data_IF_024383120347
#
_entry.id   IF_024383120347
#
_cell.length_a   1.000
_cell.length_b   1.000
_cell.length_c   1.000
_cell.angle_alpha   90.00
_cell.angle_beta   90.00
_cell.angle_gamma   90.00
#
_symmetry.space_group_name_H-M   'P 1'
#
loop_
_entity.id
_entity.type
_entity.pdbx_description
1 polymer ?
#
# COMPACT_ATOMS: atom_id res chain seq x y z
N UNK A 1 1.69 0.40 -24.00
CA UNK A 1 1.35 -0.22 -22.93
C UNK A 1 2.08 -0.44 -21.37
N UNK A 2 3.25 -1.13 -21.22
CA UNK A 2 3.83 -0.90 -19.72
C UNK A 2 4.62 0.65 -19.99
N UNK A 3 4.92 0.43 -21.19
CA UNK A 3 5.76 2.40 -21.17
C UNK A 3 4.65 3.18 -21.14
N UNK A 4 3.17 3.02 -21.01
CA UNK A 4 2.30 4.17 -20.64
C UNK A 4 1.80 4.15 -19.62
N UNK A 5 1.86 2.86 -18.50
CA UNK A 5 0.97 2.75 -17.26
C UNK A 5 1.87 2.37 -16.70
N UNK A 6 3.68 1.50 -16.71
CA UNK A 6 4.12 0.86 -15.91
C UNK A 6 3.82 -0.46 -15.75
N UNK A 7 4.87 -1.50 -15.20
CA UNK A 7 4.73 -2.48 -15.24
C UNK A 7 3.54 -2.90 -13.83
N UNK A 8 3.48 -2.79 -13.30
CA UNK A 8 2.96 -3.30 -11.80
C UNK A 8 1.39 -2.60 -11.61
N UNK A 9 0.75 -1.96 -12.66
CA UNK A 9 -0.27 -1.90 -12.59
C UNK A 9 -0.91 -2.31 -14.20
N UNK A 10 -0.04 -2.95 -15.27
CA UNK A 10 -0.52 -3.89 -15.94
C UNK A 10 -0.35 -4.95 -15.09
N UNK A 11 0.35 -5.80 -14.44
CA UNK A 11 0.68 -6.81 -13.65
C UNK A 11 -1.22 -6.94 -12.91
N UNK A 12 -1.47 -5.94 -12.40
CA UNK A 12 -2.01 -5.99 -11.19
C UNK A 12 -3.41 -5.94 -11.38
N UNK A 13 -3.49 -5.08 -13.14
CA UNK A 13 -5.13 -5.63 -13.45
C UNK A 13 -4.66 -6.87 -14.33
N UNK A 14 -3.96 -7.80 -14.98
CA UNK A 14 -4.25 -8.71 -15.29
C UNK A 14 -5.13 -10.12 -14.07
N UNK A 15 -4.21 -9.71 -12.93
CA UNK A 15 -4.15 -10.49 -12.17
C UNK A 15 -5.70 -10.61 -10.85
N UNK A 16 -5.97 -8.92 -11.42
CA UNK A 16 -7.37 -8.76 -9.93
C UNK A 16 -8.55 -8.64 -11.48
N UNK A 17 -8.27 -8.27 -12.28
CA UNK A 17 -9.44 -7.74 -13.29
C UNK A 17 -9.80 -8.79 -13.97
N UNK A 18 -9.16 -9.74 -13.74
CA UNK A 18 -9.67 -11.58 -14.73
C UNK A 18 -10.48 -12.68 -13.78
N UNK A 19 -11.38 -13.00 -13.68
CA UNK A 19 -11.60 -14.40 -13.02
C UNK A 19 -10.34 -15.25 -13.71
N UNK A 20 -9.77 -16.03 -13.47
CA UNK A 20 -8.45 -17.06 -13.70
C UNK A 20 -9.49 -18.19 -14.70
N UNK A 21 -10.60 -17.73 -14.85
CA UNK A 21 -11.70 -19.61 -15.20
C UNK A 21 -12.78 -18.87 -16.01
N UNK A 22 -12.65 -17.53 -16.61
CA UNK A 22 -13.89 -16.66 -17.45
C UNK A 22 -12.68 -15.76 -18.18
N UNK A 23 -13.40 -15.48 -19.51
CA UNK A 23 -13.06 -14.89 -20.29
C UNK A 23 -12.87 -13.63 -19.95
N UNK A 24 -12.54 -12.40 -20.43
CA UNK A 24 -12.84 -11.15 -19.66
C UNK A 24 -11.75 -10.10 -20.78
N UNK A 25 -12.81 -9.16 -21.17
CA UNK A 25 -11.71 -8.44 -22.00
C UNK A 25 -11.48 -7.24 -21.36
N UNK A 26 -10.09 -7.21 -22.04
CA UNK A 26 -8.95 -5.86 -21.66
C UNK A 26 -9.50 -4.46 -21.99
N UNK A 27 -9.57 -3.91 -21.24
CA UNK A 27 -9.79 -2.25 -22.13
C UNK A 27 -8.77 -1.50 -20.97
N UNK A 28 -8.34 -0.17 -21.82
CA UNK A 28 -7.08 0.44 -21.88
C UNK A 28 -8.00 1.84 -20.08
N UNK A 29 -9.48 1.78 -20.87
CA UNK A 29 -10.11 2.42 -19.33
C UNK A 29 -10.55 1.18 -18.76
N UNK A 30 -10.40 0.00 -18.24
CA UNK A 30 -10.48 -0.39 -17.57
C UNK A 30 -9.07 -0.62 -16.38
N UNK A 31 -8.31 -0.47 -16.94
CA UNK A 31 -6.69 -0.11 -16.62
C UNK A 31 -6.27 0.98 -15.98
N UNK A 32 -6.79 1.88 -16.92
CA UNK A 32 -6.23 3.54 -15.81
C UNK A 32 -7.94 3.65 -14.50
N UNK A 33 -8.86 3.25 -14.54
CA UNK A 33 -9.84 2.59 -13.66
C UNK A 33 -8.96 2.01 -12.14
N UNK A 34 -8.51 0.69 -12.36
CA UNK A 34 -7.72 -0.29 -11.29
C UNK A 34 -6.44 0.67 -10.92
N UNK A 35 -5.85 0.98 -11.60
CA UNK A 35 -4.67 1.66 -11.55
C UNK A 35 -4.66 3.02 -10.60
N UNK A 36 -6.07 3.73 -10.77
CA UNK A 36 -6.08 4.81 -9.83
C UNK A 36 -7.06 4.65 -8.58
N UNK A 37 -7.85 3.64 -9.09
CA UNK A 37 -8.82 3.45 -7.91
C UNK A 37 -7.88 2.17 -6.80
N UNK A 38 -7.28 1.14 -6.98
CA UNK A 38 -6.70 -0.08 -5.90
C UNK A 38 -5.15 0.77 -5.69
N UNK A 39 -4.45 1.14 -6.73
CA UNK A 39 -2.77 1.67 -6.74
C UNK A 39 -2.48 2.81 -6.09
N UNK A 40 -3.00 4.01 -6.93
CA UNK A 40 -2.86 5.39 -6.91
C UNK A 40 -3.86 5.92 -5.07
N UNK A 41 -5.04 5.27 -5.29
CA UNK A 41 -5.94 5.72 -4.27
C UNK A 41 -5.81 4.60 -2.98
N UNK A 42 -5.47 3.57 -3.40
CA UNK A 42 -5.07 2.68 -1.89
C UNK A 42 -3.72 3.03 -1.25
N UNK A 43 -3.25 1.66 -1.96
CA UNK A 43 -1.77 1.78 -1.53
C UNK A 43 -1.19 3.04 -1.49
N UNK A 44 -0.96 3.57 -2.86
CA UNK A 44 -0.15 4.90 -2.89
C UNK A 44 -0.50 5.99 -1.75
N UNK A 45 -1.75 6.30 -1.87
CA UNK A 45 -2.20 7.20 -1.13
C UNK A 45 -2.02 6.96 0.49
N UNK A 46 -2.36 5.81 0.62
CA UNK A 46 -1.78 5.40 1.99
C UNK A 46 -0.71 5.24 2.61
N UNK A 47 0.60 5.14 1.77
CA UNK A 47 1.58 5.46 1.83
C UNK A 47 2.34 6.75 2.19
N UNK A 48 1.69 7.47 1.51
CA UNK A 48 2.21 9.35 1.69
C UNK A 48 1.33 9.74 2.86
N UNK A 49 0.39 9.49 2.92
CA UNK A 49 -0.29 9.75 4.42
C UNK A 49 0.65 9.52 5.84
N UNK A 50 0.62 8.07 5.77
CA UNK A 50 1.31 7.70 6.67
C UNK A 50 2.90 8.44 7.08
N UNK A 51 3.91 8.90 6.06
CA UNK A 51 4.95 8.44 6.32
C UNK A 51 4.84 10.50 6.66
N UNK A 52 3.74 11.39 5.67
CA UNK A 52 3.49 12.81 6.31
C UNK A 52 3.75 12.63 7.78
N UNK A 53 2.73 11.88 8.37
CA UNK A 53 2.19 11.69 9.62
C UNK A 53 3.07 11.32 10.48
N UNK A 54 4.26 10.44 9.99
CA UNK A 54 5.48 10.25 10.85
C UNK A 54 6.57 11.30 11.29
N UNK A 55 6.75 11.69 10.04
CA UNK A 55 7.30 12.96 9.77
C UNK A 55 7.06 13.87 10.98
N UNK A 56 5.93 14.61 10.86
CA UNK A 56 5.08 15.47 11.79
C UNK A 56 5.23 15.28 13.39
N UNK A 57 5.48 13.98 13.09
CA UNK A 57 5.24 12.96 15.11
C UNK A 57 6.93 13.17 15.13
N UNK A 58 8.16 13.35 13.99
CA UNK A 58 9.36 13.13 14.48
C UNK A 58 9.97 11.89 14.51
N UNK A 59 9.18 10.31 14.06
CA UNK A 59 9.16 9.22 13.73
C UNK A 59 9.99 8.96 12.75
N UNK A 60 11.49 8.74 12.99
CA UNK A 60 12.48 8.59 11.55
C UNK A 60 12.54 7.16 11.90
N UNK A 61 12.19 6.26 12.94
CA UNK A 61 12.69 4.70 12.89
C UNK A 61 11.71 3.68 12.32
N UNK A 62 11.60 3.09 11.44
CA UNK A 62 10.52 1.81 11.55
C UNK A 62 10.76 1.46 12.01
N UNK A 63 9.69 0.23 12.25
CA UNK A 63 9.46 -0.92 12.74
C UNK A 63 9.59 -2.02 12.06
N UNK A 64 9.91 -2.81 11.66
CA UNK A 64 10.00 -4.01 10.73
C UNK A 64 8.71 -4.71 10.90
N UNK A 65 8.26 -4.90 10.17
CA UNK A 65 6.65 -6.06 10.25
C UNK A 65 7.18 -7.50 10.23
N UNK A 66 6.58 -7.85 10.91
CA UNK A 66 6.40 -9.18 12.05
C UNK A 66 6.07 -10.09 10.99
N UNK A 67 4.90 -9.84 9.93
CA UNK A 67 3.81 -10.59 9.14
C UNK A 67 4.54 -12.08 8.27
N UNK A 68 4.88 -12.70 8.71
CA UNK A 68 4.97 -13.70 7.91
C UNK A 68 3.35 -15.03 7.82
N UNK A 69 2.69 -13.63 7.70
CA UNK A 69 1.26 -14.21 6.26
C UNK A 69 1.80 -15.38 5.23
N UNK A 70 1.54 -16.14 4.76
CA UNK A 70 1.02 -16.73 3.52
C UNK A 70 -0.01 -16.49 2.69
N UNK A 71 -0.32 -15.83 2.06
CA UNK A 71 -1.60 -15.53 1.09
C UNK A 71 -2.50 -16.44 0.56
N UNK A 72 -1.43 -17.51 0.17
CA UNK A 72 -1.49 -18.90 -0.53
C UNK A 72 -2.76 -19.59 0.04
N UNK A 73 -3.66 -19.17 0.75
CA UNK A 73 -5.32 -19.84 1.32
C UNK A 73 -5.89 -20.31 -0.35
N UNK A 74 -5.86 -19.55 -1.43
CA UNK A 74 -6.42 -19.97 -2.64
C UNK A 74 -5.59 -19.68 -3.61
N UNK A 75 -4.83 -21.03 -3.72
CA UNK A 75 -4.02 -21.25 -5.16
C UNK A 75 -4.97 -20.58 -6.46
N UNK A 76 -3.85 -19.97 -7.71
CA UNK A 76 -4.24 -19.44 -8.59
C UNK A 76 -5.77 -18.34 -8.29
N UNK A 77 -6.50 -18.28 -7.54
CA UNK A 77 -7.42 -17.22 -7.38
C UNK A 77 -6.75 -16.08 -6.74
N UNK A 78 -6.18 -15.16 -7.68
CA UNK A 78 -4.85 -13.76 -7.56
C UNK A 78 -6.23 -13.08 -7.00
N UNK A 79 -7.31 -12.73 -8.01
CA UNK A 79 -8.27 -12.09 -7.55
C UNK A 79 -8.34 -11.33 -5.96
N UNK A 80 -9.01 -12.62 -5.46
CA UNK A 80 -9.72 -13.20 -3.92
C UNK A 80 -8.36 -12.85 -2.67
N UNK A 81 -7.25 -12.89 -3.42
CA UNK A 81 -6.38 -13.06 -2.69
C UNK A 81 -5.74 -11.31 -2.82
N UNK A 82 -5.56 -10.65 -3.42
CA UNK A 82 -5.49 -9.33 -4.01
C UNK A 82 -6.69 -8.44 -2.77
N UNK A 83 -7.81 -9.03 -3.06
CA UNK A 83 -9.12 -8.33 -2.33
C UNK A 83 -9.37 -8.60 -1.02
N UNK A 84 -8.52 -10.17 -0.28
CA UNK A 84 -8.13 -10.09 1.37
C UNK A 84 -7.16 -8.70 1.55
N UNK A 85 -5.75 -8.88 0.78
CA UNK A 85 -5.00 -7.76 0.97
C UNK A 85 -5.02 -6.75 1.32
N UNK A 86 -6.42 -6.02 -0.31
CA UNK A 86 -6.59 -4.57 0.10
C UNK A 86 -7.00 -4.16 1.11
N UNK A 87 -8.14 -4.83 1.80
CA UNK A 87 -9.04 -5.01 3.17
C UNK A 87 -8.75 -4.59 3.94
N UNK A 88 -6.99 -4.96 3.97
CA UNK A 88 -5.83 -4.36 5.33
C UNK A 88 -5.85 -2.93 5.04
N UNK A 89 -5.27 -2.52 4.17
CA UNK A 89 -5.56 -1.12 3.38
C UNK A 89 -6.01 -0.11 3.78
N UNK A 90 -7.90 -0.88 3.59
CA UNK A 90 -9.21 -0.10 3.89
C UNK A 90 -9.60 0.02 5.17
N UNK A 91 -9.16 -1.17 6.25
CA UNK A 91 -8.64 -0.95 7.51
C UNK A 91 -7.92 0.07 7.80
N UNK A 92 -6.56 0.47 7.69
CA UNK A 92 -5.68 1.35 8.44
C UNK A 92 -6.30 2.73 7.82
N UNK A 93 -7.08 2.66 6.76
CA UNK A 93 -7.73 3.88 6.02
C UNK A 93 -8.97 4.46 6.88
N UNK A 94 -9.58 3.18 7.44
CA UNK A 94 -10.86 3.76 8.69
C UNK A 94 -10.51 3.74 9.99
N UNK A 95 -8.95 3.32 10.35
CA UNK A 95 -8.76 3.94 11.68
C UNK A 95 -7.91 5.13 11.86
N UNK A 96 -7.20 5.11 10.42
CA UNK A 96 -7.03 6.82 10.67
C UNK A 96 -7.52 7.83 10.69
N UNK A 97 -9.01 7.62 10.24
CA UNK A 97 -9.73 8.26 9.82
C UNK A 97 -10.63 8.70 10.94
N UNK A 98 -10.96 7.40 11.96
CA UNK A 98 -11.28 7.35 13.55
C UNK A 98 -10.49 8.01 13.98
N UNK A 99 -9.10 7.69 14.17
CA UNK A 99 -8.37 8.09 15.10
C UNK A 99 -8.18 9.94 14.75
N UNK A 100 -8.13 10.34 13.99
CA UNK A 100 -8.26 11.47 13.10
C UNK A 100 -6.56 12.28 14.11
N UNK A 101 -5.41 11.52 13.52
CA UNK A 101 -3.96 12.10 14.10
C UNK A 101 -3.54 13.34 13.74
N UNK A 102 -4.38 14.40 12.65
CA UNK A 102 -3.89 15.73 12.97
C UNK A 102 -4.09 16.21 13.94
N UNK A 103 -4.94 15.76 13.98
CA UNK A 103 -6.14 16.36 15.87
C UNK A 103 -5.07 16.51 16.71
N UNK A 104 -4.92 15.50 17.18
CA UNK A 104 -3.67 15.23 17.87
C UNK A 104 -2.43 15.45 17.90
N UNK A 105 -2.07 15.75 16.56
CA UNK A 105 -0.22 16.14 16.51
C UNK A 105 -0.65 17.95 16.70
N UNK A 106 -1.69 18.61 16.86
CA UNK A 106 -1.59 19.85 17.32
C UNK A 106 -1.21 20.00 18.64
N UNK A 107 -1.82 19.85 19.46
CA UNK A 107 -1.33 19.45 21.03
C UNK A 107 -0.10 18.47 20.80
N UNK A 108 0.69 17.74 20.38
CA UNK A 108 2.06 17.33 20.07
C UNK A 108 1.98 15.96 20.21
N UNK A 109 3.14 15.26 19.59
CA UNK A 109 3.10 13.72 19.71
C UNK A 109 2.71 12.79 21.00
N UNK A 110 1.59 12.19 20.86
CA UNK A 110 1.64 11.44 22.63
C UNK A 110 1.82 10.38 22.00
N UNK A 111 2.16 9.33 22.97
CA UNK A 111 2.84 7.79 22.78
C UNK A 111 1.85 7.07 22.39
N UNK A 112 0.07 7.23 22.80
CA UNK A 112 -0.51 6.72 21.80
C UNK A 112 -0.42 6.67 20.31
N UNK A 113 -0.33 7.87 19.58
CA UNK A 113 -0.42 8.10 18.58
C UNK A 113 0.86 7.66 17.58
N UNK A 114 2.04 7.65 18.88
CA UNK A 114 3.44 7.24 17.99
C UNK A 114 3.24 5.51 17.66
N UNK A 115 2.24 5.01 18.69
CA UNK A 115 2.44 3.59 18.64
C UNK A 115 1.03 3.21 17.75
N UNK A 116 0.12 3.87 17.70
CA UNK A 116 -0.60 3.57 15.92
C UNK A 116 -0.18 3.99 15.04
N UNK A 117 0.84 4.97 14.66
CA UNK A 117 1.56 5.04 13.30
C UNK A 117 2.54 3.68 13.31
N UNK A 118 3.18 3.18 14.09
CA UNK A 118 4.25 1.96 14.12
C UNK A 118 3.01 1.05 13.50
N UNK A 119 1.71 0.92 14.14
CA UNK A 119 0.66 -0.66 14.04
C UNK A 119 0.75 -0.29 12.51
N UNK A 120 0.49 1.18 11.96
CA UNK A 120 -0.30 1.07 10.44
C UNK A 120 0.83 0.97 9.82
N UNK A 121 1.94 1.71 10.20
CA UNK A 121 3.44 1.11 9.30
C UNK A 121 3.68 -0.18 9.28
N UNK A 122 3.95 -0.65 10.09
CA UNK A 122 4.07 -2.34 9.98
C UNK A 122 3.02 -3.14 9.01
N UNK A 123 2.11 -2.40 9.61
CA UNK A 123 1.17 -3.19 8.24
C UNK A 123 0.93 -2.87 7.46
N UNK A 124 1.60 -1.43 6.88
CA UNK A 124 1.27 -1.52 5.42
C UNK A 124 2.28 -1.95 4.98
N UNK A 125 3.96 -1.92 5.70
CA UNK A 125 5.14 -3.04 5.49
C UNK A 125 4.75 -4.69 4.62
N UNK A 126 3.75 -4.97 6.19
CA UNK A 126 3.26 -6.68 5.88
C UNK A 126 2.65 -6.28 4.49
N UNK A 127 2.14 -5.52 3.93
CA UNK A 127 0.94 -5.37 2.56
C UNK A 127 2.19 -5.21 1.92
N UNK A 128 2.79 -4.81 1.83
CA UNK A 128 4.23 -4.10 0.87
C UNK A 128 4.70 -5.70 0.21
N UNK A 129 4.93 -6.25 1.83
CA UNK A 129 5.91 -7.67 1.35
C UNK A 129 4.88 -8.80 0.56
N UNK A 130 3.83 -8.69 1.03
CA UNK A 130 2.27 -9.91 0.25
C UNK A 130 1.97 -9.57 -1.00
N UNK A 131 2.19 -8.11 -1.29
CA UNK A 131 2.07 -7.77 -2.38
C UNK A 131 2.50 -7.55 -3.88
N UNK A 132 4.25 -8.43 -3.11
CA UNK A 132 5.39 -8.28 -4.01
C UNK A 132 5.08 -9.25 -5.42
N UNK A 133 4.70 -10.49 -5.58
CA UNK A 133 4.26 -11.04 -6.61
C UNK A 133 3.54 -9.95 -7.66
N UNK A 134 2.52 -8.79 -7.04
CA UNK A 134 1.20 -8.41 -7.95
C UNK A 134 2.26 -7.29 -7.87
N UNK A 135 2.58 -6.59 -7.33
CA UNK A 135 3.40 -5.09 -7.70
C UNK A 135 4.72 -4.84 -7.12
N UNK A 136 6.08 -5.55 -7.69
CA UNK A 136 7.00 -6.33 -7.38
C UNK A 136 7.97 -4.67 -7.32
N UNK A 137 7.73 -3.80 -8.11
CA UNK A 137 8.41 -2.42 -7.90
C UNK A 137 8.14 -1.81 -6.84
N UNK A 138 6.84 -1.12 -6.20
CA UNK A 138 6.17 -0.77 -5.53
C UNK A 138 6.27 -1.51 -4.38
N UNK A 139 6.61 -2.80 -4.16
CA UNK A 139 6.54 -3.35 -3.07
C UNK A 139 7.67 -3.12 -2.47
N UNK A 140 9.06 -3.90 -3.35
CA UNK A 140 10.63 -3.09 -3.49
C UNK A 140 10.46 -1.73 -2.63
N UNK A 141 9.87 -0.94 -3.22
CA UNK A 141 9.96 0.55 -2.22
C UNK A 141 9.48 0.79 -1.29
N UNK A 142 8.15 0.09 -1.01
CA UNK A 142 7.45 0.21 0.64
C UNK A 142 8.70 -0.62 0.90
N UNK A 143 9.17 -1.37 0.64
CA UNK A 143 9.98 -2.55 1.64
C UNK A 143 11.16 -1.38 2.28
N UNK A 144 12.12 -1.00 1.00
CA UNK A 144 13.00 -0.34 1.03
C UNK A 144 13.20 0.64 1.98
N UNK A 145 11.88 1.59 2.28
CA UNK A 145 11.74 2.53 3.22
C UNK A 145 11.74 1.94 4.24
N UNK A 146 11.16 1.02 4.66
CA UNK A 146 11.51 0.53 5.90
C UNK A 146 12.60 0.17 6.62
N UNK A 147 14.04 -0.54 5.36
CA UNK A 147 15.08 -0.36 6.16
C UNK A 147 16.21 0.70 5.53
N UNK A 148 15.71 1.68 5.36
CA UNK A 148 16.57 3.23 5.13
C UNK A 148 16.05 4.06 6.65
N UNK A 149 17.30 3.99 7.58
CA UNK A 149 17.16 4.51 8.32
C UNK A 149 17.96 5.72 8.12
N UNK A 150 17.00 6.90 8.10
CA UNK A 150 17.75 8.31 8.60
C UNK A 150 18.41 9.05 7.48
N UNK A 151 17.93 8.62 5.93
CA UNK A 151 18.10 9.78 4.31
C UNK A 151 16.92 10.22 4.20
N UNK A 152 17.48 11.91 3.86
CA UNK A 152 16.09 12.51 3.26
C UNK A 152 15.54 11.87 2.00
N UNK A 153 15.28 10.68 2.09
CA UNK A 153 15.12 10.11 0.63
C UNK A 153 13.15 10.24 0.84
N UNK A 154 13.37 11.25 -0.39
CA UNK A 154 12.16 11.87 -0.87
C UNK A 154 10.77 10.25 -0.79
N UNK A 155 9.72 10.67 -0.30
CA UNK A 155 8.89 9.57 -0.62
C UNK A 155 8.97 9.31 -2.08
N UNK A 156 8.68 8.29 -2.73
CA UNK A 156 8.47 7.70 -3.91
C UNK A 156 6.72 7.73 -4.48
N UNK A 157 6.47 8.82 -4.95
CA UNK A 157 5.51 8.73 -5.91
C UNK A 157 4.84 7.32 -6.18
N UNK A 158 4.65 6.25 -5.81
CA UNK A 158 4.74 4.95 -5.92
C UNK A 158 3.67 4.83 -7.89
N UNK A 159 2.80 5.45 -7.71
CA UNK A 159 1.85 5.09 -8.65
C UNK A 159 1.24 6.74 -9.20
N UNK A 160 1.41 7.05 -10.66
CA UNK A 160 0.42 8.42 -11.35
C UNK A 160 -0.85 8.16 -11.31
N UNK A 161 -1.58 8.66 -11.62
CA UNK A 161 -2.92 9.12 -11.71
C UNK A 161 -3.09 8.89 -13.07
N UNK A 162 -3.97 7.95 -14.36
CA UNK A 162 -4.09 8.14 -15.37
C UNK A 162 -4.89 8.13 -16.21
#
# INVERSE_FOLDING_TARGET
MVNQYGSDPVRFYLLQGFSSFADGDFTSSGLAQVNNNFLANGIGNLLSRLWKLREKAGLSTFVSSQTQEVICEHPFRFNLQIQKLWRRIDKINAEINEFKPWEVLKEGATGELILKLQEWTSELIGVGRLAEPYIPRASKQIIDLSDTTGDNSSLPHLFRRI
#
